data_IF_212543081395
#
_entry.id   IF_212543081395
#
_cell.length_a   1.000
_cell.length_b   1.000
_cell.length_c   1.000
_cell.angle_alpha   90.00
_cell.angle_beta   90.00
_cell.angle_gamma   90.00
#
_symmetry.space_group_name_H-M   'P 1'
#
loop_
_entity.id
_entity.type
_entity.pdbx_description
1 polymer ?
#
# COMPACT_ATOMS: atom_id res chain seq x y z
N UNK A 1 -11.95 1.21 -12.54
CA UNK A 1 -10.97 1.86 -11.61
C UNK A 1 -9.80 1.54 -11.00
N UNK A 2 -8.78 1.17 -11.35
CA UNK A 2 -7.59 0.20 -11.10
C UNK A 2 -7.28 1.02 -9.48
N UNK A 3 -6.89 0.22 -8.09
CA UNK A 3 -7.01 0.29 -7.54
C UNK A 3 -5.97 1.37 -6.86
N UNK A 4 -4.59 1.18 -7.57
CA UNK A 4 -3.59 2.03 -7.99
C UNK A 4 -3.59 3.26 -8.34
N UNK A 5 -4.41 3.58 -9.37
CA UNK A 5 -4.99 4.76 -9.84
C UNK A 5 -5.62 5.92 -8.48
N UNK A 6 -6.66 5.01 -7.94
CA UNK A 6 -7.17 5.41 -6.74
C UNK A 6 -6.67 6.06 -5.56
N UNK A 7 -5.56 5.15 -5.24
CA UNK A 7 -5.15 5.50 -4.53
C UNK A 7 -3.84 6.36 -4.75
N UNK A 8 -3.31 6.54 -5.53
CA UNK A 8 -2.32 7.46 -6.26
C UNK A 8 -0.74 6.68 -6.01
N UNK A 9 -0.69 5.50 -5.92
CA UNK A 9 0.61 4.30 -5.45
C UNK A 9 1.45 4.58 -6.54
N UNK A 10 2.71 4.52 -6.22
CA UNK A 10 3.44 4.92 -6.92
C UNK A 10 4.72 3.66 -7.26
N UNK A 11 4.96 2.98 -8.61
CA UNK A 11 5.93 1.94 -8.36
C UNK A 11 7.05 2.32 -8.62
N UNK A 12 8.25 2.37 -7.74
CA UNK A 12 9.55 2.81 -8.27
C UNK A 12 10.50 1.64 -9.30
N UNK A 13 11.41 2.10 -10.00
CA UNK A 13 12.48 1.20 -10.63
C UNK A 13 12.45 -0.18 -10.14
N UNK A 14 12.44 -0.61 -8.55
CA UNK A 14 12.31 -1.84 -8.35
C UNK A 14 10.93 -2.41 -7.79
N UNK A 15 10.38 -3.42 -8.96
CA UNK A 15 9.20 -3.97 -8.42
C UNK A 15 9.02 -4.22 -6.77
N UNK A 16 9.90 -4.51 -5.90
CA UNK A 16 9.21 -4.48 -4.80
C UNK A 16 9.61 -3.55 -3.51
N UNK A 17 9.46 -2.90 -4.33
CA UNK A 17 9.17 -0.91 -4.15
C UNK A 17 8.50 0.01 -4.68
N UNK A 18 7.64 0.14 -3.80
CA UNK A 18 6.19 1.21 -3.69
C UNK A 18 6.46 2.38 -2.89
N UNK A 19 5.65 3.27 -3.16
CA UNK A 19 5.60 4.32 -1.87
C UNK A 19 3.90 5.31 -2.21
N UNK A 20 3.31 5.38 -1.01
CA UNK A 20 2.26 5.96 -1.45
C UNK A 20 2.43 7.50 -0.49
N UNK A 21 2.18 8.56 -1.21
CA UNK A 21 2.16 9.97 -0.97
C UNK A 21 0.63 9.55 -0.07
N UNK A 22 0.68 10.03 1.26
CA UNK A 22 -0.60 10.98 1.72
C UNK A 22 -1.15 11.66 1.76
N UNK A 23 -2.13 11.54 0.96
CA UNK A 23 -2.85 13.04 0.42
C UNK A 23 -4.28 12.63 1.51
N UNK A 24 -5.07 14.10 1.40
CA UNK A 24 -6.22 14.45 2.70
C UNK A 24 -6.94 13.08 2.31
N UNK A 25 -7.14 13.05 1.04
CA UNK A 25 -8.30 12.27 0.62
C UNK A 25 -8.39 10.66 0.95
N UNK A 26 -7.05 10.44 1.26
CA UNK A 26 -7.08 8.77 2.12
C UNK A 26 -6.93 8.54 3.21
N UNK A 27 -7.44 10.32 4.26
CA UNK A 27 -7.04 9.89 5.46
C UNK A 27 -8.65 10.07 5.99
N UNK A 28 -8.40 9.45 7.50
CA UNK A 28 -10.10 9.37 8.00
C UNK A 28 -10.08 11.23 8.74
N UNK A 29 -11.42 11.66 9.04
CA UNK A 29 -11.74 12.69 9.71
C UNK A 29 -10.50 13.18 11.27
N UNK A 30 -10.00 11.95 11.58
CA UNK A 30 -8.99 12.46 12.95
C UNK A 30 -7.31 12.87 12.12
N UNK A 31 -7.09 13.35 10.94
CA UNK A 31 -5.92 13.66 10.21
C UNK A 31 -4.83 12.43 10.22
N UNK A 32 -5.62 11.28 9.91
CA UNK A 32 -3.92 10.09 9.51
C UNK A 32 -5.08 9.49 8.48
N UNK A 33 -3.78 8.56 8.22
CA UNK A 33 -4.50 7.73 7.09
C UNK A 33 -5.19 6.92 7.39
N UNK A 34 -6.50 6.32 6.65
CA UNK A 34 -7.43 5.63 6.74
C UNK A 34 -6.78 4.08 6.99
N UNK A 35 -7.00 3.19 8.10
CA UNK A 35 -5.98 1.95 7.61
C UNK A 35 -6.91 1.17 6.00
N UNK A 36 -7.93 1.32 5.59
CA UNK A 36 -8.39 0.29 4.00
C UNK A 36 -7.61 1.54 3.49
N UNK A 37 -7.25 2.48 3.62
CA UNK A 37 -6.46 2.51 2.53
C UNK A 37 -4.79 2.27 2.11
N UNK A 38 -4.25 2.21 3.39
CA UNK A 38 -2.95 1.38 3.56
C UNK A 38 -2.61 0.14 3.45
N UNK A 39 -3.83 -0.31 3.88
CA UNK A 39 -4.32 -1.94 3.86
C UNK A 39 -3.99 -2.29 1.98
N UNK A 40 -5.21 -1.31 1.52
CA UNK A 40 -5.48 -1.49 0.06
C UNK A 40 -3.93 -1.28 -0.91
N UNK A 41 -3.61 -0.16 -0.41
CA UNK A 41 -1.80 0.30 -0.77
C UNK A 41 -0.88 -1.37 -0.99
N UNK A 42 -0.75 -2.22 0.09
CA UNK A 42 -0.09 -2.73 0.25
C UNK A 42 -0.42 -4.22 -0.11
N UNK A 43 -1.53 -4.45 -0.61
CA UNK A 43 -2.18 -5.48 -1.21
C UNK A 43 -1.90 -5.09 -2.83
N UNK A 44 -2.35 -3.86 -2.97
CA UNK A 44 -1.78 -3.58 -4.66
C UNK A 44 -0.17 -3.50 -4.65
N UNK A 45 0.48 -3.52 -4.17
CA UNK A 45 2.05 -3.55 -4.14
C UNK A 45 2.39 -5.28 -4.27
N UNK A 46 1.61 -5.89 -2.94
CA UNK A 46 1.65 -7.40 -3.20
C UNK A 46 1.56 -8.01 -4.59
N UNK A 47 0.67 -7.91 -5.10
CA UNK A 47 0.21 -8.43 -6.34
C UNK A 47 0.73 -7.79 -7.46
N UNK A 48 1.20 -6.51 -7.38
CA UNK A 48 2.72 -5.81 -8.51
C UNK A 48 3.36 -7.04 -8.09
N UNK A 49 4.14 -7.15 -7.39
CA UNK A 49 5.05 -7.90 -7.39
C UNK A 49 5.59 -9.43 -7.45
N UNK A 50 4.04 -9.87 -7.25
CA UNK A 50 3.90 -11.51 -7.96
C UNK A 50 3.42 -11.78 -8.77
N UNK A 51 2.26 -10.70 -9.27
CA UNK A 51 1.71 -11.18 -10.28
C UNK A 51 0.31 -12.06 -9.97
N UNK A 52 0.12 -12.20 -8.77
CA UNK A 52 -1.25 -12.89 -7.96
C UNK A 52 -1.92 -12.38 -7.47
N UNK A 53 -3.29 -12.73 -7.52
CA UNK A 53 -4.44 -12.03 -6.67
C UNK A 53 -3.88 -11.81 -5.17
N UNK A 54 -4.18 -11.02 -4.46
CA UNK A 54 -4.25 -12.04 -3.02
C UNK A 54 -5.93 -12.57 -2.79
N UNK A 55 -5.23 -13.34 -1.84
CA UNK A 55 -5.91 -14.49 -1.42
C UNK A 55 -7.20 -13.95 0.22
N UNK A 56 -6.09 -13.69 1.27
CA UNK A 56 -6.25 -12.64 2.13
C UNK A 56 -5.28 -11.85 2.88
N UNK A 57 -5.46 -10.90 3.61
CA UNK A 57 -3.96 -10.43 3.98
C UNK A 57 -4.56 -10.17 5.45
N UNK A 58 -3.11 -10.18 6.12
CA UNK A 58 -3.19 -9.19 7.43
C UNK A 58 -2.44 -8.05 8.04
N UNK A 59 -2.75 -7.21 8.77
CA UNK A 59 -2.40 -5.87 9.05
C UNK A 59 -1.72 -5.47 10.46
N UNK A 60 -1.14 -5.19 10.60
CA UNK A 60 -0.41 -4.25 12.29
C UNK A 60 -0.36 -2.83 12.00
N UNK A 61 -1.25 -2.59 12.86
CA UNK A 61 -0.94 -0.90 12.83
C UNK A 61 -0.33 -0.36 14.05
N UNK A 62 1.17 -0.06 13.51
CA UNK A 62 2.13 0.32 14.79
C UNK A 62 2.23 2.32 15.12
N UNK A 63 2.18 2.98 14.10
CA UNK A 63 1.57 4.51 14.22
C UNK A 63 0.70 5.03 12.92
N UNK A 64 0.48 6.47 13.27
CA UNK A 64 -0.18 7.04 11.97
C UNK A 64 0.40 8.21 11.29
N UNK A 65 0.63 7.68 9.94
CA UNK A 65 0.98 8.47 9.13
C UNK A 65 -0.24 9.45 8.97
N UNK A 66 0.51 11.24 8.82
CA UNK A 66 -0.43 11.97 8.55
C UNK A 66 -0.58 12.45 7.14
N UNK A 67 -1.57 13.51 6.69
CA UNK A 67 -1.27 14.21 5.58
C UNK A 67 0.38 14.69 5.62
N UNK A 68 0.45 14.26 3.88
CA UNK A 68 1.94 15.10 3.63
C UNK A 68 2.90 14.32 3.41
N UNK A 69 3.30 12.94 4.61
CA UNK A 69 3.96 12.03 4.80
C UNK A 69 3.98 11.79 3.44
N UNK A 70 4.41 10.47 3.29
CA UNK A 70 4.75 9.43 2.40
C UNK A 70 5.26 7.88 3.60
N UNK A 71 4.09 7.20 2.88
CA UNK A 71 4.74 5.73 3.35
C UNK A 71 5.00 4.84 2.09
N UNK A 72 6.22 4.63 2.86
CA UNK A 72 7.17 3.63 1.84
C UNK A 72 7.00 2.41 2.18
N UNK A 73 7.02 1.42 0.92
CA UNK A 73 6.22 0.30 0.97
C UNK A 73 7.42 -1.07 0.42
N UNK A 74 8.18 -1.73 1.30
CA UNK A 74 8.39 -2.70 0.96
C UNK A 74 8.18 -4.09 0.78
N UNK A 75 8.67 -4.87 -0.19
CA UNK A 75 7.34 -6.00 -0.50
C UNK A 75 8.62 -7.42 -0.43
N UNK A 76 8.42 -7.97 0.70
CA UNK A 76 9.59 -9.49 0.48
C UNK A 76 8.59 -10.63 0.36
N UNK A 77 8.60 -11.58 -1.02
CA UNK A 77 8.39 -12.50 -1.39
C UNK A 77 8.63 -13.92 -0.72
N UNK A 78 9.01 -14.22 0.46
CA UNK A 78 9.58 -15.13 1.45
C UNK A 78 9.65 -16.66 0.85
N UNK A 79 8.21 -17.15 0.17
CA UNK A 79 8.02 -18.56 -0.33
C UNK A 79 7.49 -17.85 -1.95
N UNK A 80 7.66 -18.67 -3.11
CA UNK A 80 7.36 -18.41 -4.04
C UNK A 80 6.28 -20.09 -4.85
N UNK A 81 5.16 -20.48 -4.93
CA UNK A 81 4.82 -21.41 -4.74
C UNK A 81 4.70 -21.83 -6.71
N UNK A 82 4.75 -23.09 -6.84
CA UNK A 82 4.72 -23.41 -8.50
C UNK A 82 3.63 -23.20 -8.99
#
# INVERSE_FOLDING_TARGET
>A
MDSRTFLGLQQTHNPFRWYLPVEMKLCTGGNFLYGGSALGAAISALEGATGRNVIWVTAQYLSYARPGEVMDIDVIVPVTGN
#
